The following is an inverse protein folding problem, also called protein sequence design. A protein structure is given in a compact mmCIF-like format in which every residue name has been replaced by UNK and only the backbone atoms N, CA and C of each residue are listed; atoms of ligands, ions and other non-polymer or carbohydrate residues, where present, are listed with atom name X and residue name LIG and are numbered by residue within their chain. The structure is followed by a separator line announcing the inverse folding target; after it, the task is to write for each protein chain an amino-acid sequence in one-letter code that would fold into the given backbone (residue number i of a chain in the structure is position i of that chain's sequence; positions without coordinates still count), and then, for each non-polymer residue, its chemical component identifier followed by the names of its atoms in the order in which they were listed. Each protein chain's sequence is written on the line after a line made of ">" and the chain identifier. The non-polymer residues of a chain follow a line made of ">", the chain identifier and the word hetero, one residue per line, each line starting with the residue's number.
data_IF_803965682642
#
_entry.id   IF_803965682642
#
_cell.length_a   1.000
_cell.length_b   1.000
_cell.length_c   1.000
_cell.angle_alpha   90.00
_cell.angle_beta   90.00
_cell.angle_gamma   90.00
#
_symmetry.space_group_name_H-M   'P 1'
#
loop_
_entity.id
_entity.type
_entity.pdbx_description
1 polymer ?
#
# COMPACT_ATOMS: atom_id res chain seq x y z
N UNK A 1 -2.70 34.43 -53.34
CA UNK A 1 -2.06 35.31 -53.69
C UNK A 1 -2.45 36.59 -52.90
N UNK A 2 -1.87 36.76 -52.01
CA UNK A 2 -2.21 37.79 -51.42
C UNK A 2 -1.24 38.50 -50.31
N UNK A 3 -0.56 39.05 -49.72
CA UNK A 3 0.51 39.90 -49.84
C UNK A 3 0.72 40.17 -48.30
N UNK A 4 1.44 39.84 -47.50
CA UNK A 4 1.71 40.49 -45.93
C UNK A 4 1.92 41.90 -45.85
N UNK A 5 1.14 42.61 -44.77
CA UNK A 5 1.84 43.98 -44.90
C UNK A 5 2.47 43.59 -43.24
N UNK A 6 3.71 43.98 -43.09
CA UNK A 6 4.52 44.14 -41.96
C UNK A 6 4.14 46.06 -41.64
N UNK A 7 3.86 45.89 -40.44
CA UNK A 7 4.20 47.49 -39.50
C UNK A 7 5.25 47.76 -38.66
N UNK A 8 6.05 48.56 -39.39
CA UNK A 8 7.14 49.00 -38.29
C UNK A 8 6.71 49.67 -37.62
N UNK A 9 6.54 49.63 -36.24
CA UNK A 9 6.90 50.48 -35.29
C UNK A 9 7.86 51.44 -34.54
N UNK A 10 8.14 52.67 -34.68
CA UNK A 10 8.89 53.68 -34.44
C UNK A 10 9.33 53.47 -33.13
N UNK A 11 10.76 53.32 -32.42
CA UNK A 11 11.00 53.80 -31.65
C UNK A 11 11.48 55.33 -31.10
N UNK A 12 10.54 56.12 -30.80
CA UNK A 12 10.94 57.06 -29.68
C UNK A 12 11.96 57.28 -28.86
N UNK A 13 13.07 57.62 -29.18
CA UNK A 13 13.99 58.30 -27.53
C UNK A 13 13.54 59.38 -27.07
N UNK A 14 13.61 59.50 -25.78
CA UNK A 14 13.21 60.53 -24.92
C UNK A 14 14.97 60.65 -24.01
N UNK A 15 14.97 61.31 -24.44
CA UNK A 15 16.90 62.07 -23.62
C UNK A 15 15.83 62.98 -22.37
N UNK A 16 16.41 62.38 -21.19
CA UNK A 16 16.09 63.34 -19.67
C UNK A 16 17.42 63.24 -19.11
N UNK A 17 17.56 65.06 -18.94
CA UNK A 17 18.69 64.70 -17.79
C UNK A 17 18.85 64.18 -16.69
N UNK A 18 20.45 64.09 -16.72
CA UNK A 18 21.14 64.19 -15.23
C UNK A 18 20.37 65.37 -14.41
N UNK A 19 19.98 65.06 -12.91
CA UNK A 19 20.38 65.52 -12.11
C UNK A 19 20.79 64.79 -10.81
N UNK A 20 21.84 65.65 -10.81
CA UNK A 20 22.45 65.29 -9.18
C UNK A 20 22.00 65.44 -8.12
N UNK A 21 22.39 64.04 -7.19
CA UNK A 21 21.63 64.12 -6.26
C UNK A 21 22.34 63.77 -5.09
N UNK A 22 22.58 64.19 -4.31
CA UNK A 22 24.23 64.43 -2.98
C UNK A 22 23.48 63.00 -2.51
N UNK A 23 25.15 62.19 -1.94
CA UNK A 23 24.90 61.08 -1.57
C UNK A 23 24.87 61.45 0.30
N UNK A 24 24.13 61.22 0.69
CA UNK A 24 23.60 61.05 2.36
C UNK A 24 24.06 59.67 2.78
N UNK A 25 25.17 59.37 3.54
CA UNK A 25 25.55 58.25 3.96
C UNK A 25 24.55 58.64 5.13
N UNK A 26 23.37 57.51 5.16
CA UNK A 26 22.57 56.95 6.37
C UNK A 26 23.46 56.04 6.56
N UNK A 27 23.81 55.37 8.78
CA UNK A 27 24.25 54.49 8.56
C UNK A 27 23.08 53.27 8.67
N UNK A 28 23.38 52.21 8.23
CA UNK A 28 22.31 50.80 8.30
C UNK A 28 22.54 50.54 9.40
N UNK A 29 21.56 50.75 10.86
CA UNK A 29 21.85 50.52 11.75
C UNK A 29 21.03 48.71 11.52
N UNK A 30 21.48 47.72 10.96
CA UNK A 30 21.55 46.75 11.43
C UNK A 30 20.44 46.47 12.42
N UNK A 31 18.74 46.48 12.85
CA UNK A 31 18.08 46.25 13.06
C UNK A 31 17.96 44.28 12.96
N UNK A 32 18.67 43.57 14.01
CA UNK A 32 17.99 42.54 14.53
C UNK A 32 17.05 42.47 14.91
N UNK A 33 15.91 42.63 14.08
CA UNK A 33 13.91 42.46 14.02
C UNK A 33 13.82 41.14 15.02
N UNK A 34 13.38 41.54 16.22
CA UNK A 34 13.20 40.57 17.46
C UNK A 34 12.00 39.45 16.53
N UNK A 35 12.66 38.13 16.65
CA UNK A 35 12.29 37.35 15.38
C UNK A 35 10.74 37.18 16.65
N UNK A 36 9.55 37.43 16.39
CA UNK A 36 8.51 37.59 16.86
C UNK A 36 8.12 36.06 17.87
N UNK A 37 8.21 36.01 18.82
CA UNK A 37 7.79 34.61 19.68
C UNK A 37 7.17 33.69 18.57
N UNK A 38 8.10 32.53 19.24
CA UNK A 38 7.27 31.44 17.77
C UNK A 38 6.37 31.22 18.72
N UNK A 39 5.08 31.10 17.78
CA UNK A 39 3.45 30.70 17.83
C UNK A 39 3.67 29.54 17.61
N UNK A 40 2.82 28.47 18.83
CA UNK A 40 2.38 27.40 18.16
C UNK A 40 1.42 27.17 17.03
N UNK A 41 1.63 27.10 15.91
CA UNK A 41 0.79 26.34 15.29
C UNK A 41 -0.71 25.95 15.57
N UNK A 42 -0.86 25.27 16.80
CA UNK A 42 -1.85 24.03 17.48
C UNK A 42 -1.04 22.87 17.48
N UNK A 43 -1.86 22.10 17.98
CA UNK A 43 -1.35 20.13 18.07
C UNK A 43 -1.75 20.20 16.42
N UNK A 44 -0.26 19.52 15.76
CA UNK A 44 0.04 19.02 14.61
C UNK A 44 -1.32 17.52 14.50
N UNK A 45 -2.47 17.39 13.60
CA UNK A 45 -2.96 16.76 13.70
C UNK A 45 -2.62 15.24 13.36
N UNK A 46 -2.78 14.11 14.52
CA UNK A 46 -2.02 13.33 14.32
C UNK A 46 -2.65 12.48 12.98
N UNK A 47 -1.30 11.85 12.67
CA UNK A 47 -1.04 11.64 11.00
C UNK A 47 -1.73 9.64 11.21
N UNK A 48 -3.16 9.42 10.60
CA UNK A 48 -3.33 8.42 10.57
C UNK A 48 -2.64 7.58 9.67
N UNK A 49 -1.89 6.56 10.12
CA UNK A 49 -1.00 5.38 9.37
C UNK A 49 -1.70 4.66 8.67
N UNK A 50 -1.02 4.17 7.64
CA UNK A 50 -1.75 2.76 6.40
C UNK A 50 -2.63 1.91 7.28
N UNK A 51 -4.08 1.50 6.84
CA UNK A 51 -4.32 0.52 7.40
C UNK A 51 -4.66 -0.80 6.59
N UNK A 52 -3.64 -1.99 7.50
CA UNK A 52 -3.68 -2.88 6.71
C UNK A 52 -4.92 -4.10 6.91
N UNK A 53 -4.89 -4.09 5.30
CA UNK A 53 -6.49 -4.69 4.89
C UNK A 53 -6.35 -6.41 5.31
N UNK A 54 -5.63 -7.50 5.11
CA UNK A 54 -5.56 -8.66 5.46
C UNK A 54 -4.56 -9.37 6.01
N UNK A 55 -4.39 -8.67 7.33
CA UNK A 55 -3.23 -8.94 8.45
C UNK A 55 -2.70 -10.98 8.54
N UNK A 56 -3.78 -11.51 8.30
CA UNK A 56 -3.55 -12.07 8.17
C UNK A 56 -2.98 -13.26 7.14
N UNK A 57 -2.72 -12.66 5.89
CA UNK A 57 -2.08 -12.94 4.94
C UNK A 57 -0.50 -14.07 5.61
N UNK A 58 -0.24 -15.09 4.71
CA UNK A 58 1.13 -15.99 4.91
C UNK A 58 2.04 -14.96 4.64
N UNK A 59 2.94 -15.09 4.90
CA UNK A 59 4.68 -14.59 4.41
C UNK A 59 5.16 -14.86 2.79
N UNK A 60 4.96 -14.38 2.02
CA UNK A 60 5.44 -14.95 0.79
C UNK A 60 7.17 -14.97 0.72
N UNK A 61 7.31 -16.04 0.09
CA UNK A 61 8.83 -16.73 0.16
C UNK A 61 9.07 -17.03 -1.58
N UNK A 62 8.69 -17.13 -2.19
CA UNK A 62 9.24 -17.25 -3.87
C UNK A 62 9.11 -16.01 -4.33
N UNK A 63 9.56 -15.89 -5.71
CA UNK A 63 9.97 -14.48 -6.48
C UNK A 63 8.42 -13.78 -7.34
N UNK A 64 8.74 -13.31 -7.30
CA UNK A 64 6.92 -12.55 -7.89
C UNK A 64 7.04 -12.61 -9.66
N UNK A 65 5.68 -12.45 -9.43
CA UNK A 65 5.19 -12.49 -10.86
C UNK A 65 4.70 -11.03 -11.11
N UNK A 66 4.62 -10.72 -12.14
CA UNK A 66 4.26 -9.15 -12.67
C UNK A 66 2.99 -9.63 -13.47
N UNK A 67 1.73 -9.11 -13.51
CA UNK A 67 0.71 -9.61 -13.43
C UNK A 67 0.04 -8.12 -13.62
N UNK A 68 0.50 -7.29 -13.91
CA UNK A 68 -0.64 -5.68 -13.56
C UNK A 68 -1.23 -5.12 -14.86
N UNK A 69 -2.34 -5.17 -14.67
CA UNK A 69 -3.72 -4.56 -15.31
C UNK A 69 -4.41 -3.56 -15.20
N UNK A 70 -3.88 -2.22 -16.34
CA UNK A 70 -4.66 -1.29 -15.84
C UNK A 70 -6.09 -0.80 -16.87
N UNK A 71 -6.28 -1.86 -17.56
CA UNK A 71 -7.43 -1.81 -17.98
C UNK A 71 -9.01 -1.81 -17.06
N UNK A 72 -9.77 -0.47 -17.85
CA UNK A 72 -10.99 -0.61 -16.88
C UNK A 72 -11.91 -1.34 -17.70
N UNK A 73 -12.52 -2.49 -17.00
CA UNK A 73 -13.64 -3.36 -17.62
C UNK A 73 -15.01 -3.39 -17.48
N UNK A 74 -15.82 -3.07 -17.43
CA UNK A 74 -17.27 -3.40 -17.18
C UNK A 74 -17.47 -5.27 -16.10
N UNK A 75 -18.16 -5.42 -15.60
CA UNK A 75 -18.47 -6.25 -15.26
C UNK A 75 -20.07 -6.85 -15.24
N UNK A 76 -19.70 -7.77 -16.23
CA UNK A 76 -21.52 -8.58 -17.29
C UNK A 76 -22.61 -8.84 -16.22
N UNK A 77 -23.56 -8.30 -16.21
CA UNK A 77 -24.33 -8.85 -15.10
C UNK A 77 -24.94 -8.48 -13.80
N UNK A 78 -23.64 -7.48 -13.74
CA UNK A 78 -24.25 -6.85 -12.03
C UNK A 78 -24.35 -5.62 -12.08
N UNK A 79 -25.37 -5.41 -11.01
CA UNK A 79 -26.01 -4.29 -11.25
C UNK A 79 -25.49 -3.77 -9.54
N UNK A 80 -25.20 -2.09 -9.28
CA UNK A 80 -25.21 -1.77 -8.16
C UNK A 80 -26.25 -0.80 -7.58
N UNK A 81 -27.16 -1.71 -6.97
CA UNK A 81 -28.44 -0.71 -6.29
C UNK A 81 -28.48 0.60 -5.84
N UNK A 82 -28.83 1.69 -6.28
CA UNK A 82 -28.16 3.07 -6.09
C UNK A 82 -27.02 3.62 -5.86
N UNK A 83 -26.25 2.51 -6.53
CA UNK A 83 -24.45 3.05 -6.63
C UNK A 83 -23.93 2.88 -5.18
N UNK A 84 -24.26 1.98 -4.84
CA UNK A 84 -23.98 1.56 -3.75
C UNK A 84 -23.34 0.42 -3.25
N UNK A 85 -21.61 0.01 -3.51
CA UNK A 85 -21.27 -1.36 -4.02
C UNK A 85 -21.49 -2.10 -2.34
N UNK A 86 -21.18 -1.72 -1.17
CA UNK A 86 -22.08 -2.45 -0.25
C UNK A 86 -22.92 -3.43 -0.13
N UNK A 87 -23.78 -2.93 -1.20
CA UNK A 87 -24.94 -3.94 -1.63
C UNK A 87 -24.65 -5.26 -2.88
N UNK A 88 -23.20 -4.87 -2.83
CA UNK A 88 -23.30 -6.14 -4.42
C UNK A 88 -22.07 -7.32 -3.64
N UNK A 89 -22.53 -8.52 -4.07
CA UNK A 89 -21.87 -9.60 -3.01
C UNK A 89 -20.41 -9.85 -4.22
N UNK A 90 -20.06 -9.53 -4.03
CA UNK A 90 -17.91 -10.06 -3.92
C UNK A 90 -17.72 -10.78 -4.55
N UNK A 91 -18.53 -12.62 -4.57
CA UNK A 91 -18.47 -13.73 -4.85
C UNK A 91 -19.04 -13.82 -6.10
N UNK A 92 -20.06 -13.25 -6.24
CA UNK A 92 -20.95 -13.21 -7.31
C UNK A 92 -20.11 -12.02 -8.02
N UNK A 93 -19.74 -10.84 -8.27
CA UNK A 93 -19.05 -10.13 -9.23
C UNK A 93 -17.81 -11.17 -9.89
N UNK A 94 -17.08 -12.11 -9.44
CA UNK A 94 -15.46 -12.82 -8.99
C UNK A 94 -16.19 -14.06 -10.22
N UNK A 95 -17.40 -14.12 -10.15
CA UNK A 95 -18.32 -15.14 -10.69
C UNK A 95 -18.15 -15.10 -12.01
N UNK A 96 -18.85 -13.55 -12.25
CA UNK A 96 -19.39 -12.43 -13.68
C UNK A 96 -18.36 -12.65 -14.53
N UNK A 97 -17.02 -12.40 -13.38
CA UNK A 97 -16.31 -12.20 -14.47
C UNK A 97 -15.41 -13.98 -14.81
N UNK A 98 -15.57 -14.16 -14.21
CA UNK A 98 -14.79 -15.66 -14.84
C UNK A 98 -15.84 -16.25 -15.53
N UNK A 99 -16.93 -15.83 -15.67
CA UNK A 99 -17.92 -16.42 -16.83
C UNK A 99 -17.71 -15.80 -17.95
N UNK A 100 -17.05 -14.14 -18.27
CA UNK A 100 -16.69 -13.49 -19.29
C UNK A 100 -15.52 -13.44 -19.80
N UNK A 101 -14.53 -14.20 -18.86
CA UNK A 101 -12.92 -14.23 -19.24
C UNK A 101 -12.77 -15.97 -19.27
N UNK A 102 -13.36 -16.88 -19.55
CA UNK A 102 -13.05 -18.07 -19.63
C UNK A 102 -11.72 -18.59 -20.00
N UNK A 103 -11.11 -17.91 -21.12
CA UNK A 103 -9.99 -18.45 -21.71
C UNK A 103 -8.62 -17.97 -20.64
N UNK A 104 -8.72 -16.78 -19.77
CA UNK A 104 -7.47 -16.42 -18.61
C UNK A 104 -7.59 -17.23 -17.56
N UNK A 105 -9.14 -17.65 -17.13
CA UNK A 105 -9.15 -18.27 -16.10
C UNK A 105 -9.18 -19.68 -15.71
N UNK A 106 -9.38 -20.18 -16.95
CA UNK A 106 -9.86 -21.87 -17.24
C UNK A 106 -9.34 -22.43 -18.59
N UNK A 107 -8.07 -21.55 -19.17
CA UNK A 107 -7.53 -21.82 -20.57
C UNK A 107 -6.56 -22.77 -20.25
N UNK A 108 -6.35 -23.31 -21.47
CA UNK A 108 -4.80 -24.53 -21.34
C UNK A 108 -3.59 -24.21 -20.49
N UNK A 109 -3.06 -22.96 -19.95
CA UNK A 109 -2.26 -23.11 -19.08
C UNK A 109 -2.34 -23.10 -17.77
N UNK A 110 -3.63 -23.54 -17.71
CA UNK A 110 -4.52 -24.08 -15.96
C UNK A 110 -4.22 -23.68 -14.89
N UNK A 111 -3.25 -22.23 -14.54
CA UNK A 111 -2.64 -21.52 -13.72
C UNK A 111 -3.71 -21.34 -12.64
N UNK A 112 -4.97 -20.79 -13.23
CA UNK A 112 -6.68 -20.51 -12.54
C UNK A 112 -7.24 -21.18 -12.42
N UNK A 113 -7.67 -22.24 -13.03
CA UNK A 113 -8.66 -23.70 -13.08
C UNK A 113 -9.04 -24.11 -11.85
N UNK A 114 -7.93 -24.50 -10.73
CA UNK A 114 -8.47 -24.83 -9.77
C UNK A 114 -9.06 -23.33 -8.91
N UNK A 115 -8.85 -22.24 -8.54
CA UNK A 115 -9.26 -21.05 -8.18
C UNK A 115 -10.91 -20.75 -8.46
N UNK A 116 -10.36 -21.02 -9.93
CA UNK A 116 -11.98 -20.69 -10.65
C UNK A 116 -12.96 -21.82 -9.95
N UNK A 117 -12.96 -22.82 -9.89
CA UNK A 117 -13.38 -24.01 -8.97
C UNK A 117 -14.14 -23.55 -8.08
N UNK A 118 -12.61 -23.24 -7.06
CA UNK A 118 -13.67 -22.95 -5.69
C UNK A 118 -14.42 -21.65 -5.47
N UNK A 119 -13.95 -20.74 -6.26
CA UNK A 119 -14.64 -19.68 -6.43
C UNK A 119 -16.51 -20.01 -6.75
N UNK A 120 -16.09 -20.72 -7.59
CA UNK A 120 -17.36 -21.31 -7.51
C UNK A 120 -18.50 -21.87 -6.56
N UNK A 121 -17.62 -22.52 -5.37
CA UNK A 121 -17.75 -23.33 -4.30
C UNK A 121 -17.75 -22.81 -3.44
N UNK A 122 -17.74 -21.19 -3.33
CA UNK A 122 -17.56 -20.44 -2.39
C UNK A 122 -18.97 -20.60 -0.99
N UNK A 123 -20.38 -20.72 -1.73
CA UNK A 123 -21.58 -21.02 -1.32
C UNK A 123 -21.56 -22.17 -0.32
N UNK A 124 -21.11 -23.34 -1.32
CA UNK A 124 -21.35 -24.83 -0.86
C UNK A 124 -19.99 -24.63 0.40
N UNK A 125 -18.38 -24.58 0.03
CA UNK A 125 -17.66 -24.46 1.01
C UNK A 125 -16.85 -23.39 1.37
N UNK A 126 -17.50 -22.70 2.56
CA UNK A 126 -16.97 -21.19 2.52
C UNK A 126 -15.33 -21.52 3.10
N UNK A 127 -15.20 -22.73 3.77
CA UNK A 127 -13.87 -22.89 4.47
C UNK A 127 -12.87 -22.81 3.59
N UNK A 128 -13.13 -22.97 2.47
CA UNK A 128 -12.19 -23.56 1.16
C UNK A 128 -12.11 -22.11 -0.14
N UNK A 129 -12.86 -21.43 0.32
CA UNK A 129 -13.15 -20.48 -0.32
C UNK A 129 -11.97 -19.42 -0.34
N UNK A 130 -11.35 -19.15 -1.61
CA UNK A 130 -10.25 -18.10 -2.11
C UNK A 130 -10.17 -16.89 -1.59
N UNK A 131 -11.40 -16.35 -1.85
CA UNK A 131 -11.79 -14.56 -1.75
C UNK A 131 -11.54 -14.22 -0.36
N UNK A 132 -10.75 -13.32 -0.50
CA UNK A 132 -11.06 -12.90 0.82
C UNK A 132 -11.75 -11.32 1.37
N UNK A 133 -12.01 -11.54 2.66
CA UNK A 133 -12.98 -10.19 3.22
C UNK A 133 -13.16 -9.18 2.35
N UNK A 134 -14.19 -8.48 1.72
CA UNK A 134 -13.79 -7.15 0.96
C UNK A 134 -13.61 -5.60 1.69
N UNK A 135 -12.97 -5.29 1.37
CA UNK A 135 -13.22 -3.42 1.86
C UNK A 135 -13.82 -2.80 0.97
N UNK A 136 -14.24 -1.42 1.51
CA UNK A 136 -14.50 -0.54 0.96
C UNK A 136 -14.05 0.82 1.80
N UNK A 137 -13.77 1.54 0.13
CA UNK A 137 -13.15 3.03 0.82
C UNK A 137 -13.03 3.95 -0.42
N UNK A 138 -13.80 4.89 -0.33
CA UNK A 138 -13.74 6.02 -1.23
C UNK A 138 -11.92 6.47 -2.01
N UNK A 139 -12.12 5.39 -2.78
CA UNK A 139 -10.38 5.86 -3.71
C UNK A 139 -10.51 6.93 -4.87
N UNK A 140 -11.69 7.43 -5.33
CA UNK A 140 -11.75 8.44 -6.45
C UNK A 140 -11.77 9.23 -5.80
N UNK A 141 -12.20 9.84 -4.52
CA UNK A 141 -12.76 11.12 -3.78
C UNK A 141 -14.32 11.98 -3.87
N UNK A 142 -14.84 11.12 -4.86
CA UNK A 142 -16.28 11.71 -4.99
C UNK A 142 -17.60 10.76 -4.01
N UNK A 143 -17.12 10.42 -2.76
CA UNK A 143 -17.66 10.33 -1.37
C UNK A 143 -18.18 8.90 -1.27
N UNK A 144 -17.97 7.99 -2.63
CA UNK A 144 -18.98 6.79 -2.44
C UNK A 144 -17.36 5.60 -1.90
N UNK A 145 -17.66 4.90 -1.72
CA UNK A 145 -16.89 3.63 -1.44
C UNK A 145 -16.56 3.10 -2.45
N UNK A 146 -15.37 2.65 -3.17
CA UNK A 146 -14.98 1.53 -3.85
C UNK A 146 -15.24 0.28 -3.27
N UNK A 147 -15.20 -0.88 -4.24
CA UNK A 147 -14.87 -2.25 -3.50
C UNK A 147 -13.61 -2.66 -4.10
N UNK A 148 -12.88 -3.01 -2.87
CA UNK A 148 -11.73 -3.78 -2.95
C UNK A 148 -11.89 -4.95 -2.34
N UNK A 149 -11.31 -6.19 -3.63
CA UNK A 149 -11.54 -7.33 -3.24
C UNK A 149 -10.23 -8.20 -3.82
N UNK A 150 -9.38 -9.35 -2.96
CA UNK A 150 -8.62 -9.62 -2.59
C UNK A 150 -8.59 -11.72 -3.19
N UNK A 151 -7.95 -11.77 -3.66
CA UNK A 151 -8.20 -13.54 -4.01
C UNK A 151 -6.95 -14.29 -3.94
N UNK A 152 -6.85 -15.57 -3.13
CA UNK A 152 -5.61 -16.41 -2.90
C UNK A 152 -5.51 -17.07 -3.99
N UNK A 153 -4.61 -16.90 -4.63
CA UNK A 153 -3.99 -17.83 -5.89
C UNK A 153 -2.91 -19.32 -5.68
N UNK A 154 -2.63 -20.05 -6.48
CA UNK A 154 -1.76 -20.61 -6.45
C UNK A 154 -0.38 -20.19 -6.15
N UNK A 155 0.76 -20.83 -5.31
CA UNK A 155 2.40 -19.49 -5.58
C UNK A 155 1.93 -18.61 -4.99
N UNK A 156 1.72 -18.74 -3.85
CA UNK A 156 1.49 -17.57 -2.82
C UNK A 156 1.13 -16.30 -3.54
N UNK A 157 0.81 -16.35 -4.69
CA UNK A 157 -0.06 -15.19 -5.22
C UNK A 157 -1.73 -14.76 -4.86
N UNK A 158 -1.21 -13.06 -4.72
CA UNK A 158 -2.96 -12.47 -4.38
C UNK A 158 -3.08 -11.88 -5.65
N UNK A 159 -4.48 -12.01 -5.99
CA UNK A 159 -4.99 -10.95 -6.80
C UNK A 159 -5.71 -9.62 -5.87
N UNK A 160 -5.76 -8.60 -6.39
CA UNK A 160 -6.15 -7.75 -5.98
C UNK A 160 -7.16 -6.66 -7.23
N UNK A 161 -8.23 -6.90 -6.94
CA UNK A 161 -9.57 -5.91 -7.74
C UNK A 161 -9.74 -4.84 -7.02
N UNK A 162 -10.32 -3.71 -7.74
CA UNK A 162 -10.75 -2.56 -7.52
C UNK A 162 -12.07 -2.32 -8.27
N UNK A 163 -13.37 -2.24 -7.67
CA UNK A 163 -14.44 -1.78 -8.69
C UNK A 163 -15.17 -0.45 -8.32
N UNK A 164 -15.46 -0.03 -9.33
CA UNK A 164 -16.93 1.34 -8.95
C UNK A 164 -17.90 0.97 -9.52
N UNK A 165 -19.19 1.77 -9.17
CA UNK A 165 -20.28 1.84 -10.08
C UNK A 165 -19.91 2.76 -11.30
N UNK A 166 -20.32 1.75 -11.85
CA UNK A 166 -20.69 2.96 -13.61
C UNK A 166 -21.62 3.67 -13.80
N UNK A 167 -21.10 4.55 -15.10
CA UNK A 167 -22.32 5.28 -15.27
C UNK A 167 -23.25 4.59 -15.41
N UNK A 168 -23.97 3.49 -15.83
CA UNK A 168 -25.18 2.70 -16.71
C UNK A 168 -25.79 2.04 -15.11
N UNK A 169 -25.50 2.47 -14.01
CA UNK A 169 -25.81 1.51 -13.00
C UNK A 169 -24.90 0.15 -12.93
N UNK A 170 -24.16 -0.39 -13.64
CA UNK A 170 -23.29 -1.41 -13.58
C UNK A 170 -22.23 -1.59 -12.50
N UNK A 171 -21.48 -2.52 -12.61
CA UNK A 171 -20.13 -2.63 -12.04
C UNK A 171 -18.73 -3.05 -12.74
N UNK A 172 -18.08 -1.36 -12.78
CA UNK A 172 -16.74 -1.69 -13.43
C UNK A 172 -15.46 -1.37 -12.82
N UNK A 173 -14.89 -2.58 -13.24
CA UNK A 173 -13.45 -2.96 -12.49
C UNK A 173 -12.18 -1.88 -12.87
N UNK A 174 -11.86 -0.90 -12.14
CA UNK A 174 -11.07 0.02 -12.11
C UNK A 174 -9.44 -0.15 -12.05
N UNK A 175 -9.41 -1.20 -11.17
CA UNK A 175 -7.59 -1.60 -11.02
C UNK A 175 -7.73 -3.57 -11.13
N UNK A 176 -6.87 -4.32 -11.32
CA UNK A 176 -6.16 -5.73 -11.34
C UNK A 176 -5.03 -5.81 -11.46
N UNK A 177 -4.59 -6.63 -10.82
CA UNK A 177 -3.35 -7.11 -10.69
C UNK A 177 -2.78 -8.17 -9.67
N UNK A 178 -2.01 -8.78 -9.97
CA UNK A 178 -1.99 -10.09 -9.53
C UNK A 178 -0.16 -10.17 -8.84
N UNK A 179 0.04 -10.40 -8.02
CA UNK A 179 1.52 -10.71 -7.63
C UNK A 179 1.56 -11.33 -6.28
N UNK A 180 2.57 -11.67 -5.50
CA UNK A 180 2.99 -12.02 -4.63
C UNK A 180 3.33 -10.99 -3.37
N UNK A 181 2.13 -10.97 -2.84
CA UNK A 181 1.23 -9.84 -1.75
C UNK A 181 1.65 -9.86 -0.14
N UNK A 182 2.52 -9.42 0.19
CA UNK A 182 3.27 -9.34 1.70
C UNK A 182 1.89 -8.46 2.49
N UNK A 183 1.79 -7.18 2.04
CA UNK A 183 0.33 -6.82 2.17
C UNK A 183 -0.36 -5.82 1.18
N UNK A 184 -1.36 -5.79 1.81
CA UNK A 184 -2.18 -4.49 0.99
C UNK A 184 -2.76 -3.44 2.16
N UNK A 185 -2.46 -2.17 1.89
CA UNK A 185 -2.70 -1.38 2.74
C UNK A 185 -3.22 0.19 2.13
N UNK A 186 -4.21 0.67 3.35
CA UNK A 186 -4.99 1.72 2.92
C UNK A 186 -4.44 3.51 3.47
N UNK A 187 -3.73 4.12 2.57
CA UNK A 187 -2.73 5.14 3.09
C UNK A 187 -4.02 6.55 2.02
N UNK A 188 -4.77 7.01 3.12
CA UNK A 188 -5.71 8.09 2.17
C UNK A 188 -6.63 7.17 1.35
N UNK A 189 -6.45 7.83 0.00
CA UNK A 189 -7.29 7.67 -1.05
C UNK A 189 -6.31 6.49 -2.08
N UNK A 190 -5.66 6.13 -1.74
CA UNK A 190 -4.23 5.25 -2.23
C UNK A 190 -4.23 3.55 -1.34
N UNK A 191 -4.26 2.99 -2.46
CA UNK A 191 -3.91 1.96 -1.93
C UNK A 191 -2.73 1.29 -2.52
N UNK A 192 -1.61 0.80 -1.25
CA UNK A 192 -0.41 0.33 -0.96
C UNK A 192 0.15 -0.86 -1.04
N UNK A 193 0.35 -1.46 -2.38
CA UNK A 193 0.44 -2.76 -2.57
C UNK A 193 2.39 -2.88 -1.80
N UNK A 194 2.50 -4.14 -0.91
CA UNK A 194 4.00 -4.49 -0.68
C UNK A 194 4.11 -5.94 -1.25
N UNK A 195 4.78 -6.36 -2.19
CA UNK A 195 5.07 -7.15 -2.79
C UNK A 195 6.66 -7.70 -2.15
N UNK A 196 7.15 -8.73 -3.34
CA UNK A 196 8.50 -9.16 -2.84
C UNK A 196 9.62 -8.48 -4.10
N UNK A 197 10.43 -8.30 -3.48
CA UNK A 197 11.40 -8.04 -5.31
C UNK A 197 12.31 -9.39 -5.31
N UNK A 198 11.71 -9.54 -6.58
CA UNK A 198 12.56 -10.48 -7.68
C UNK A 198 13.55 -10.99 -7.42
N UNK A 199 14.38 -9.88 -7.93
CA UNK A 199 15.84 -9.33 -8.50
C UNK A 199 16.20 -8.82 -6.77
N UNK A 200 16.03 -8.53 -5.71
CA UNK A 200 16.77 -7.92 -4.52
C UNK A 200 16.44 -8.99 -3.29
N UNK A 201 17.36 -9.82 -3.15
CA UNK A 201 16.64 -10.84 -1.73
C UNK A 201 16.96 -9.51 -0.39
N UNK A 202 15.88 -9.48 0.16
CA UNK A 202 15.57 -8.89 1.36
C UNK A 202 15.07 -6.81 1.19
N UNK A 203 14.30 -6.85 -0.37
CA UNK A 203 13.55 -5.83 0.03
C UNK A 203 12.11 -5.97 -0.59
N UNK A 204 11.40 -5.45 -0.33
CA UNK A 204 10.13 -5.54 -1.20
C UNK A 204 9.33 -4.60 -2.29
N UNK A 205 9.04 -4.51 -3.29
CA UNK A 205 8.27 -3.20 -4.01
C UNK A 205 6.96 -2.49 -2.91
N UNK A 206 7.02 -1.68 -2.86
CA UNK A 206 5.82 -0.59 -2.32
C UNK A 206 5.69 -0.16 -3.55
N UNK A 207 4.47 -0.26 -4.36
CA UNK A 207 3.99 0.37 -5.36
C UNK A 207 2.22 1.00 -4.71
N UNK A 208 2.33 2.24 -4.91
CA UNK A 208 0.67 2.89 -4.53
C UNK A 208 0.08 3.02 -5.63
N UNK A 209 -1.55 3.22 -5.77
CA UNK A 209 -1.93 2.77 -7.24
C UNK A 209 -3.03 4.12 -6.15
N UNK A 210 -3.56 5.20 -7.09
CA UNK A 210 -4.02 6.17 -7.06
C UNK A 210 -4.84 6.02 -8.28
N UNK A 211 -6.27 6.82 -7.78
CA UNK A 211 -7.15 7.31 -8.85
C UNK A 211 -6.76 8.23 -9.71
N UNK A 212 -6.89 7.89 -11.17
CA UNK A 212 -6.52 8.58 -12.24
C UNK A 212 -7.78 9.51 -12.64
N UNK A 213 -8.51 10.50 -12.66
CA UNK A 213 -10.13 10.78 -13.13
C UNK A 213 -10.04 11.33 -14.33
N UNK A 214 -8.83 11.46 -15.23
CA UNK A 214 -8.63 11.53 -16.95
C UNK A 214 -8.48 9.94 -17.31
N UNK A 215 -8.07 9.40 -16.86
CA UNK A 215 -7.83 7.81 -17.46
C UNK A 215 -9.29 6.70 -17.30
N UNK A 216 -10.00 7.16 -15.86
CA UNK A 216 -11.12 6.80 -15.11
C UNK A 216 -10.63 5.07 -14.72
N UNK A 217 -9.55 4.72 -14.40
CA UNK A 217 -8.65 3.71 -13.49
C UNK A 217 -7.92 4.11 -12.30
N UNK A 218 -7.38 3.38 -11.83
CA UNK A 218 -6.41 3.43 -10.82
C UNK A 218 -5.21 2.84 -11.52
N UNK A 219 -4.08 3.68 -11.29
CA UNK A 219 -2.80 3.89 -11.97
C UNK A 219 -1.63 3.88 -10.52
N UNK A 220 -0.71 2.65 -10.67
CA UNK A 220 0.60 2.97 -10.55
C UNK A 220 1.34 4.25 -9.97
N UNK A 221 0.93 4.97 -9.15
CA UNK A 221 1.43 6.94 -9.08
C UNK A 221 3.11 6.68 -8.48
N UNK A 222 3.42 5.67 -7.75
CA UNK A 222 4.60 5.84 -7.23
C UNK A 222 5.15 4.19 -6.59
N UNK A 223 6.46 3.85 -7.18
CA UNK A 223 7.13 2.63 -6.38
C UNK A 223 8.17 3.14 -5.41
N UNK A 224 8.18 2.10 -4.78
CA UNK A 224 9.32 1.77 -3.79
C UNK A 224 10.39 0.71 -3.62
N UNK A 225 11.52 0.85 -3.78
CA UNK A 225 12.02 -0.17 -3.23
C UNK A 225 12.78 -0.35 -1.73
N UNK A 226 11.74 -1.62 -0.82
CA UNK A 226 12.24 -1.02 0.51
C UNK A 226 12.65 -2.12 1.06
N UNK A 227 13.84 -2.36 1.75
CA UNK A 227 14.84 -2.71 2.74
C UNK A 227 13.73 -3.37 3.71
N UNK A 228 13.33 -5.11 3.75
CA UNK A 228 12.51 -5.94 4.74
C UNK A 228 13.58 -5.25 6.05
N UNK A 229 13.12 -4.74 7.04
CA UNK A 229 13.78 -4.65 8.38
C UNK A 229 13.66 -6.79 9.06
N UNK A 230 14.41 -6.94 9.55
CA UNK A 230 14.30 -8.20 9.80
C UNK A 230 13.15 -8.28 11.20
N UNK A 231 12.09 -9.27 11.15
CA UNK A 231 11.30 -8.88 12.49
C UNK A 231 12.03 -9.30 13.42
N UNK A 232 12.19 -8.64 15.32
CA UNK A 232 12.87 -9.04 16.04
C UNK A 232 12.73 -10.49 15.96
N UNK A 233 13.39 -11.79 16.07
CA UNK A 233 12.94 -13.02 16.80
C UNK A 233 11.55 -13.30 17.60
N UNK A 234 11.10 -14.03 17.39
CA UNK A 234 9.67 -13.77 18.46
C UNK A 234 10.27 -14.52 19.56
N UNK A 235 9.75 -13.43 20.63
CA UNK A 235 10.48 -13.58 22.04
C UNK A 235 9.81 -14.84 22.29
N UNK A 236 10.22 -16.31 22.70
CA UNK A 236 9.55 -17.53 23.20
C UNK A 236 9.10 -16.92 24.77
N UNK A 237 8.00 -17.21 24.88
CA UNK A 237 7.13 -16.96 25.94
C UNK A 237 8.05 -17.23 26.90
N UNK A 238 7.87 -16.05 28.01
CA UNK A 238 9.11 -15.97 29.28
C UNK A 238 7.68 -17.33 30.08
N UNK A 239 8.83 -17.98 30.54
CA UNK A 239 7.77 -18.91 31.31
C UNK A 239 7.67 -18.02 32.69
N UNK A 240 6.27 -17.89 32.98
CA UNK A 240 5.95 -16.98 33.92
C UNK A 240 6.44 -17.24 35.13
N UNK A 241 7.37 -16.24 36.16
CA UNK A 241 8.33 -16.13 37.18
C UNK A 241 6.68 -16.46 38.05
N UNK A 242 6.82 -17.39 38.38
CA UNK A 242 6.18 -17.76 39.66
C UNK A 242 6.69 -17.23 40.98
N UNK A 243 5.94 -16.02 41.66
CA UNK A 243 6.66 -15.71 42.80
C UNK A 243 6.54 -17.13 43.93
N UNK A 244 7.72 -17.54 44.36
CA UNK A 244 7.71 -18.06 45.16
C UNK A 244 8.63 -17.19 46.30
N UNK A 245 7.51 -16.91 47.11
CA UNK A 245 8.12 -16.55 48.87
C UNK A 245 8.31 -17.30 49.45
N UNK A 246 9.82 -17.49 49.60
CA UNK A 246 10.23 -18.54 50.69
C UNK A 246 10.80 -18.34 51.72
N UNK A 247 10.79 -17.75 52.95
CA UNK A 247 11.69 -17.28 54.07
C UNK A 247 12.94 -17.68 53.90
N UNK A 248 14.11 -16.91 54.36
CA UNK A 248 15.78 -17.26 54.77
C UNK A 248 15.65 -17.97 56.20
N UNK A 249 17.40 -17.50 56.74
CA UNK A 249 18.41 -18.17 56.16
C UNK A 249 18.52 -19.15 57.42
N UNK A 250 19.73 -20.01 57.45
CA UNK A 250 20.69 -20.45 57.86
C UNK A 250 22.21 -21.06 57.62
N UNK A 251 22.85 -20.37 58.19
CA UNK A 251 24.45 -20.74 57.30
C UNK A 251 24.82 -22.07 58.55
N UNK A 252 26.47 -21.75 58.13
CA UNK A 252 27.11 -23.60 58.33
C UNK A 252 27.73 -24.05 58.76
N UNK A 253 28.43 -25.76 58.98
CA UNK A 253 29.44 -25.38 59.12
C UNK A 253 30.06 -26.51 57.94
N UNK A 254 31.45 -26.47 57.17
CA UNK A 254 32.64 -27.22 57.49
C UNK A 254 32.79 -28.04 56.93
N UNK A 255 34.01 -28.23 55.93
CA UNK A 255 34.74 -29.58 55.85
C UNK A 255 35.11 -29.82 54.39
N UNK A 256 36.35 -29.94 54.25
CA UNK A 256 37.52 -30.15 53.30
C UNK A 256 37.31 -31.80 53.57
N UNK A 257 38.23 -32.25 52.40
CA UNK A 257 39.14 -31.94 51.34
C UNK A 257 39.45 -33.08 49.83
N UNK A 258 39.94 -32.09 48.95
CA UNK A 258 40.19 -33.09 48.03
C UNK A 258 41.06 -34.66 47.94
N UNK A 259 41.08 -35.05 47.05
CA UNK A 259 42.59 -35.63 46.24
C UNK A 259 41.92 -35.26 44.84
N UNK A 260 42.76 -34.71 44.00
CA UNK A 260 43.32 -35.08 42.97
C UNK A 260 43.97 -36.56 42.28
N UNK A 261 44.66 -37.06 41.53
CA UNK A 261 44.27 -37.16 39.98
C UNK A 261 44.75 -38.41 39.49
N UNK A 262 43.87 -39.04 38.12
CA UNK A 262 45.21 -40.23 37.72
C UNK A 262 44.90 -40.27 36.23
N UNK A 263 45.79 -39.99 35.43
CA UNK A 263 46.22 -39.97 33.76
C UNK A 263 46.07 -41.80 34.10
N UNK A 264 45.99 -42.39 32.42
CA UNK A 264 46.59 -42.83 31.52
C UNK A 264 45.90 -43.44 30.56
N UNK A 265 46.14 -43.30 29.25
CA UNK A 265 46.55 -43.34 28.06
C UNK A 265 46.02 -45.15 27.47
N UNK A 266 45.39 -45.52 26.75
CA UNK A 266 45.49 -45.59 25.25
C UNK A 266 44.73 -45.18 24.26
#
# INVERSE_FOLDING_TARGET
>A
MTPHRRRLSAYAARLLPLAAVPFLLLPLAAGCGDAGGLQSAGATPTAVGPVRLWPDLPPVTAPPHDYGENDTEAVPGIEVPGGDVHRVDPIRVLRAELDANPDTYTGADGMYEETAERIRACAAEPGDCPVLKPYYRDLTGDGKDELIVGVRLPEQLVAVRCYMPGPDGGLVRVMSTVDQIVSVELAGRDLILRSVSAGIPGYEYRTAWSWDGQQGTMLPARDEIVRVKPSPPAQAPQPDGGSASGPGPAAPPGGEPEPEPQRSAR
#
